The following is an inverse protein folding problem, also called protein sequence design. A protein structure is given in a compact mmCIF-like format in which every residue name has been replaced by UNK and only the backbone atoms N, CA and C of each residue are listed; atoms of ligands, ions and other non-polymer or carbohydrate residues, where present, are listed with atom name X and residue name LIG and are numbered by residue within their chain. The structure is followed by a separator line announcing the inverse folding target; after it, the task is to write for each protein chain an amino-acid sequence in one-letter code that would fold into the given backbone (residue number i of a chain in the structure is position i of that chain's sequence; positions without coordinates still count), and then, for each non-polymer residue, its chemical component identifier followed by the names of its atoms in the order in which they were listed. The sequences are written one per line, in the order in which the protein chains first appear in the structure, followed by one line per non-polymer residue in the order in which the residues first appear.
data_IF_823929527240
#
_entry.id   IF_823929527240
#
_cell.length_a   1.000
_cell.length_b   1.000
_cell.length_c   1.000
_cell.angle_alpha   90.00
_cell.angle_beta   90.00
_cell.angle_gamma   90.00
#
_symmetry.space_group_name_H-M   'P 1'
#
loop_
_entity.id
_entity.type
_entity.pdbx_description
1 polymer ?
#
# COMPACT_ATOMS: atom_id res chain seq x y z
N UNK A 1 18.29 12.90 -15.88
CA UNK A 1 17.19 12.76 -15.99
C UNK A 1 17.15 11.61 -14.19
N UNK A 2 15.98 12.48 -13.41
CA UNK A 2 15.91 11.90 -12.10
C UNK A 2 14.94 10.54 -12.35
N UNK A 3 15.29 9.44 -11.85
CA UNK A 3 14.62 8.23 -11.57
C UNK A 3 12.77 8.88 -11.53
N UNK A 4 12.21 7.67 -11.42
CA UNK A 4 10.83 7.59 -10.92
C UNK A 4 10.93 7.42 -9.60
N UNK A 5 11.22 6.64 -8.81
CA UNK A 5 11.74 6.77 -8.05
C UNK A 5 11.96 7.37 -6.89
N UNK A 6 13.31 8.44 -6.96
CA UNK A 6 13.54 9.69 -6.52
C UNK A 6 12.29 10.82 -6.85
N UNK A 7 11.93 10.72 -7.88
CA UNK A 7 10.38 11.54 -8.14
C UNK A 7 9.46 11.22 -7.35
N UNK A 8 9.28 9.94 -6.80
CA UNK A 8 7.98 10.02 -5.92
C UNK A 8 8.39 9.25 -4.66
N UNK A 9 10.00 9.70 -4.26
CA UNK A 9 10.17 9.14 -2.72
C UNK A 9 9.82 10.53 -1.90
N UNK A 10 9.43 11.93 -2.27
CA UNK A 10 8.55 12.83 -1.32
C UNK A 10 7.45 12.64 -0.80
N UNK A 11 6.67 11.96 -1.46
CA UNK A 11 5.19 11.01 -1.52
C UNK A 11 4.80 10.27 -0.71
N UNK A 12 6.25 9.57 -0.70
CA UNK A 12 6.76 8.52 0.13
C UNK A 12 6.80 8.13 1.12
N UNK A 13 7.83 9.38 1.75
CA UNK A 13 8.56 10.01 2.94
C UNK A 13 7.27 10.57 3.90
N UNK A 14 5.98 10.82 3.01
CA UNK A 14 4.63 11.39 4.15
C UNK A 14 4.33 10.56 4.73
N UNK A 15 4.25 9.42 4.69
CA UNK A 15 3.84 8.12 4.94
C UNK A 15 4.91 6.99 5.96
N UNK A 16 5.32 6.71 4.99
CA UNK A 16 6.53 5.65 5.24
C UNK A 16 8.12 6.30 6.25
N UNK A 17 8.85 5.32 7.20
CA UNK A 17 9.25 5.42 8.30
C UNK A 17 9.99 5.02 7.27
N UNK A 18 10.15 4.08 7.06
CA UNK A 18 11.23 3.16 6.14
C UNK A 18 10.96 2.73 4.73
N UNK A 19 11.54 2.46 4.00
CA UNK A 19 11.50 2.30 2.66
C UNK A 19 12.67 1.27 1.86
N UNK A 20 12.51 -0.26 2.07
CA UNK A 20 13.35 -0.87 1.36
C UNK A 20 12.88 -1.01 -0.40
N UNK A 21 13.87 -0.84 -0.94
CA UNK A 21 13.62 -0.78 -2.37
C UNK A 21 14.50 -1.92 -3.05
N UNK A 22 14.28 -3.48 -3.53
CA UNK A 22 14.73 -4.04 -3.78
C UNK A 22 13.86 -4.37 -5.57
N UNK A 23 13.53 -3.03 -6.13
CA UNK A 23 13.34 -2.90 -7.49
C UNK A 23 14.05 -2.66 -8.48
N UNK A 24 14.64 -3.46 -9.07
CA UNK A 24 15.95 -2.71 -10.63
C UNK A 24 15.05 -2.22 -11.52
N UNK A 25 13.72 -2.07 -11.55
CA UNK A 25 13.22 -1.30 -12.35
C UNK A 25 11.86 -0.63 -11.97
N UNK A 26 12.13 0.71 -11.74
CA UNK A 26 11.03 0.79 -11.22
C UNK A 26 9.58 1.49 -12.06
N UNK A 27 9.33 0.50 -13.27
CA UNK A 27 8.30 0.94 -13.97
C UNK A 27 7.56 -0.88 -14.40
N UNK A 28 8.48 -1.82 -13.98
CA UNK A 28 7.93 -3.28 -13.96
C UNK A 28 7.14 -3.71 -13.02
N UNK A 29 6.48 -4.42 -12.97
CA UNK A 29 5.42 -5.11 -11.80
C UNK A 29 6.16 -5.36 -10.91
N UNK A 30 5.58 -5.02 -9.88
CA UNK A 30 5.68 -4.70 -8.19
C UNK A 30 4.67 -5.48 -7.18
N UNK A 31 5.40 -6.37 -6.26
CA UNK A 31 4.67 -6.88 -5.29
C UNK A 31 5.10 -5.86 -3.97
N UNK A 32 4.27 -5.12 -3.16
CA UNK A 32 4.54 -4.54 -2.04
C UNK A 32 4.08 -5.02 -0.85
N UNK A 33 5.14 -4.66 0.33
CA UNK A 33 4.40 -5.14 1.30
C UNK A 33 4.76 -3.73 2.65
N UNK A 34 3.91 -3.58 2.96
CA UNK A 34 3.60 -2.56 4.38
C UNK A 34 3.28 -3.02 5.49
N UNK A 35 4.20 -2.97 6.42
CA UNK A 35 4.49 -3.16 7.88
C UNK A 35 4.31 -2.51 8.87
N UNK A 36 3.01 -2.21 9.65
CA UNK A 36 2.48 -1.34 10.74
C UNK A 36 3.37 -2.38 11.81
N UNK A 37 4.53 -1.03 12.45
CA UNK A 37 5.08 -1.46 13.79
C UNK A 37 6.33 -2.84 13.24
N UNK A 38 6.57 -3.84 14.53
CA UNK A 38 7.05 -5.07 14.09
C UNK A 38 7.41 -5.89 14.34
N UNK A 39 7.74 -6.93 13.69
CA UNK A 39 7.40 -8.45 14.05
C UNK A 39 7.28 -8.88 15.70
N UNK A 40 5.98 -9.31 16.09
CA UNK A 40 6.05 -9.97 17.54
C UNK A 40 5.39 -8.45 18.58
N UNK A 41 5.24 -7.29 17.97
CA UNK A 41 4.70 -6.31 18.66
C UNK A 41 3.13 -6.56 18.49
N UNK A 42 2.02 -6.06 19.64
CA UNK A 42 0.92 -6.54 19.60
C UNK A 42 0.17 -5.83 18.67
N UNK A 43 0.51 -4.41 17.87
CA UNK A 43 -0.10 -3.68 17.06
C UNK A 43 0.56 -4.31 15.76
N UNK A 44 1.54 -5.13 15.53
CA UNK A 44 1.89 -5.40 14.11
C UNK A 44 0.72 -5.74 13.32
N UNK A 45 0.81 -5.22 12.05
CA UNK A 45 -0.16 -5.44 10.80
C UNK A 45 0.74 -5.39 9.73
N UNK A 46 0.05 -6.03 8.21
CA UNK A 46 0.79 -6.27 7.59
C UNK A 46 -0.43 -5.87 6.38
N UNK A 47 0.05 -5.11 5.06
CA UNK A 47 -1.02 -5.66 4.03
C UNK A 47 0.05 -5.67 3.12
N UNK A 48 0.06 -6.64 1.76
CA UNK A 48 0.55 -6.98 0.74
C UNK A 48 -0.43 -6.39 -0.66
N UNK A 49 0.24 -5.94 -1.01
CA UNK A 49 -0.22 -5.79 -2.36
C UNK A 49 0.50 -5.70 -3.92
N UNK A 50 0.00 -5.64 -5.35
CA UNK A 50 0.53 -5.52 -6.38
C UNK A 50 0.29 -4.56 -6.95
N UNK A 51 1.31 -4.26 -8.27
CA UNK A 51 0.73 -3.36 -9.39
C UNK A 51 1.57 -3.88 -10.25
N UNK A 52 0.75 -3.55 -11.31
CA UNK A 52 1.40 -4.10 -12.81
C UNK A 52 1.93 -2.56 -13.19
N UNK A 53 1.98 -1.42 -12.78
CA UNK A 53 2.65 -0.35 -13.90
C UNK A 53 3.58 -0.11 -12.67
N UNK A 54 4.14 -0.72 -12.12
CA UNK A 54 5.48 -0.23 -11.43
C UNK A 54 4.99 0.53 -9.61
N UNK A 55 5.98 1.12 -9.21
CA UNK A 55 5.94 1.45 -7.97
C UNK A 55 4.77 2.72 -7.57
N UNK A 56 4.58 3.66 -8.80
CA UNK A 56 3.37 4.83 -8.05
C UNK A 56 2.65 4.25 -7.12
N UNK A 57 2.11 3.48 -7.42
CA UNK A 57 1.05 3.07 -6.34
C UNK A 57 1.47 3.13 -4.94
N UNK A 58 2.37 2.61 -4.55
CA UNK A 58 2.71 2.16 -2.83
C UNK A 58 3.55 3.83 -2.74
N UNK A 59 4.46 4.08 -3.59
CA UNK A 59 5.16 5.51 -3.32
C UNK A 59 4.10 6.48 -3.33
N UNK A 60 3.07 6.64 -4.15
CA UNK A 60 2.25 8.14 -4.46
C UNK A 60 0.77 7.78 -3.75
N UNK A 61 0.42 6.81 -4.47
CA UNK A 61 -1.12 6.71 -4.08
C UNK A 61 -1.56 6.73 -2.97
N UNK A 62 -0.75 5.41 -2.24
CA UNK A 62 -0.92 5.25 -0.73
C UNK A 62 -1.09 6.38 0.17
N UNK A 63 0.00 7.08 0.14
CA UNK A 63 0.26 7.98 0.65
C UNK A 63 -1.08 9.45 0.52
N UNK A 64 -1.08 9.50 -1.00
CA UNK A 64 -2.03 10.16 -1.24
C UNK A 64 -3.52 9.78 -0.62
N UNK A 65 -3.90 8.80 -0.96
CA UNK A 65 -5.17 7.98 -0.36
C UNK A 65 -5.21 7.92 1.27
N UNK A 66 -4.17 8.19 2.20
CA UNK A 66 -3.87 8.38 3.61
C UNK A 66 -4.86 9.69 3.83
N UNK A 67 -3.85 10.65 3.01
CA UNK A 67 -4.12 12.22 3.34
C UNK A 67 -5.53 12.07 3.11
N UNK A 68 -6.20 11.88 1.56
CA UNK A 68 -7.15 12.04 1.46
C UNK A 68 -8.22 11.15 2.55
N UNK A 69 -8.13 10.28 3.29
CA UNK A 69 -9.05 9.96 4.85
C UNK A 69 -8.84 11.17 5.77
N UNK A 70 -7.86 11.36 5.73
CA UNK A 70 -7.80 12.46 6.87
C UNK A 70 -7.92 13.70 6.86
N UNK A 71 -8.14 13.99 5.55
CA UNK A 71 -8.71 15.37 4.92
C UNK A 71 -10.21 15.53 4.57
N UNK A 72 -10.67 14.28 4.29
CA UNK A 72 -11.93 14.12 4.18
C UNK A 72 -12.13 13.65 2.91
N UNK A 73 -11.34 13.81 2.21
CA UNK A 73 -11.39 14.06 0.30
C UNK A 73 -12.21 12.71 -0.25
N UNK A 74 -13.31 12.93 -0.95
CA UNK A 74 -13.88 12.32 -1.17
C UNK A 74 -13.60 12.39 -3.00
N UNK A 75 -13.82 11.06 -3.62
CA UNK A 75 -13.47 11.04 -4.95
C UNK A 75 -15.38 11.17 -5.77
N UNK A 76 -15.26 11.88 -6.71
CA UNK A 76 -16.15 12.00 -7.56
C UNK A 76 -16.46 11.28 -8.48
N UNK A 77 -18.19 10.49 -8.60
CA UNK A 77 -18.37 9.51 -9.31
C UNK A 77 -19.01 10.06 -10.64
N UNK A 78 -18.34 9.43 -11.99
CA UNK A 78 -18.91 10.12 -13.58
C UNK A 78 -19.48 8.85 -14.08
N UNK A 79 -20.77 9.36 -14.86
CA UNK A 79 -21.10 8.23 -16.19
C UNK A 79 -21.78 9.72 -17.22
N UNK A 80 -21.42 9.39 -18.39
CA UNK A 80 -21.49 10.23 -19.96
C UNK A 80 -20.90 11.40 -19.78
N UNK A 81 -19.55 12.10 -18.65
CA UNK A 81 -19.13 13.09 -18.34
C UNK A 81 -19.92 13.72 -17.15
N UNK A 82 -20.91 13.70 -16.95
CA UNK A 82 -21.79 14.43 -15.42
C UNK A 82 -20.80 13.15 -14.14
N UNK A 83 -21.13 14.62 -13.05
CA UNK A 83 -21.02 13.83 -11.49
C UNK A 83 -22.22 13.23 -10.96
N UNK A 84 -22.17 12.04 -11.12
CA UNK A 84 -23.43 11.08 -10.62
C UNK A 84 -23.55 10.83 -8.97
N UNK A 85 -21.94 11.38 -8.29
CA UNK A 85 -21.95 10.85 -6.74
C UNK A 85 -20.46 10.97 -6.79
N UNK A 86 -20.78 10.50 -5.11
CA UNK A 86 -19.55 11.04 -4.34
C UNK A 86 -19.21 9.03 -3.71
N UNK A 87 -17.39 8.82 -3.38
CA UNK A 87 -17.15 8.02 -3.21
C UNK A 87 -15.94 8.04 -2.72
N UNK A 88 -15.93 7.37 -1.35
CA UNK A 88 -14.29 7.62 -0.44
C UNK A 88 -13.42 7.04 -1.40
N UNK A 89 -12.32 7.71 -1.56
CA UNK A 89 -10.98 7.97 -2.33
C UNK A 89 -9.85 6.73 -1.50
N UNK A 90 -10.45 6.29 -0.43
CA UNK A 90 -9.66 5.66 0.65
C UNK A 90 -10.33 4.33 0.42
N UNK A 91 -9.70 3.52 1.33
CA UNK A 91 -10.03 2.11 1.83
C UNK A 91 -10.21 1.68 3.26
N UNK A 92 -11.39 1.20 4.07
CA UNK A 92 -11.81 1.13 5.13
C UNK A 92 -10.37 0.56 6.07
N UNK A 93 -9.90 -1.08 5.16
CA UNK A 93 -8.92 -1.96 5.92
C UNK A 93 -7.14 -1.61 5.70
N UNK A 94 -7.11 -0.98 4.84
CA UNK A 94 -5.88 -0.70 4.86
C UNK A 94 -5.53 1.08 4.94
N UNK A 95 -5.73 2.11 4.64
CA UNK A 95 -5.75 3.30 4.41
C UNK A 95 -5.91 4.09 6.24
N UNK A 96 -7.04 3.63 6.83
CA UNK A 96 -7.13 4.03 7.71
C UNK A 96 -6.23 3.19 9.20
N UNK A 97 -6.15 2.15 9.10
CA UNK A 97 -4.76 1.77 9.32
C UNK A 97 -3.64 2.40 9.54
N UNK A 98 -3.19 2.99 8.51
CA UNK A 98 -2.10 3.56 7.91
C UNK A 98 -2.10 5.38 8.79
N UNK A 99 -3.24 5.74 9.27
CA UNK A 99 -3.44 7.16 9.29
C UNK A 99 -3.27 7.02 10.63
N UNK A 100 -3.62 6.09 11.31
CA UNK A 100 -3.96 5.95 12.28
C UNK A 100 -2.70 5.46 13.19
N UNK A 101 -1.68 4.69 12.47
CA UNK A 101 -0.70 4.64 13.12
C UNK A 101 0.35 6.12 12.46
N UNK A 102 0.41 6.43 11.42
CA UNK A 102 1.41 7.28 11.28
C UNK A 102 0.94 8.58 12.26
N UNK A 103 -0.49 8.98 12.80
CA UNK A 103 -0.45 9.91 13.78
C UNK A 103 -0.15 9.64 15.13
N UNK A 104 -0.13 8.55 15.68
CA UNK A 104 0.43 7.82 16.88
C UNK A 104 2.15 7.47 16.80
N UNK A 105 2.95 7.75 15.61
CA UNK A 105 4.56 7.83 15.67
C UNK A 105 4.58 6.38 15.18
N UNK A 106 3.47 5.50 14.74
CA UNK A 106 4.14 4.03 15.27
C UNK A 106 5.20 4.26 13.53
N UNK A 107 5.98 3.22 13.40
CA UNK A 107 7.23 2.67 12.26
C UNK A 107 5.96 2.01 11.14
N UNK A 108 5.86 2.83 10.08
CA UNK A 108 5.47 2.28 8.53
C UNK A 108 6.57 1.66 7.62
N UNK A 109 6.52 0.43 7.80
CA UNK A 109 7.88 -0.08 6.59
C UNK A 109 7.24 -0.25 4.93
N UNK A 110 7.95 0.22 4.01
CA UNK A 110 7.46 0.05 3.20
C UNK A 110 8.83 -1.10 1.89
N UNK A 111 8.57 -2.61 2.36
CA UNK A 111 9.24 -2.94 1.84
C UNK A 111 8.66 -3.21 -0.32
N UNK A 112 9.60 -3.33 -1.42
CA UNK A 112 9.14 -3.17 -2.95
C UNK A 112 9.85 -4.49 -3.42
N UNK A 113 9.39 -5.38 -4.27
CA UNK A 113 10.13 -6.30 -5.07
C UNK A 113 9.58 -6.05 -6.24
N UNK A 114 10.49 -6.30 -7.55
CA UNK A 114 9.66 -6.55 -8.85
C UNK A 114 9.83 -7.86 -9.39
N UNK A 115 8.19 -8.42 -9.82
CA UNK A 115 7.84 -9.89 -10.41
C UNK A 115 7.83 -9.73 -11.53
N UNK A 116 7.63 -10.95 -12.20
CA UNK A 116 7.17 -10.81 -13.49
C UNK A 116 5.32 -10.99 -13.53
N UNK A 117 5.11 -10.27 -14.70
CA UNK A 117 3.69 -9.31 -14.87
C UNK A 117 2.50 -11.07 -14.95
N UNK A 118 2.72 -12.06 -15.51
CA UNK A 118 2.25 -13.29 -15.14
C UNK A 118 2.68 -13.68 -14.25
N UNK A 119 3.11 -13.90 -13.21
CA UNK A 119 3.33 -14.66 -11.37
C UNK A 119 2.73 -12.97 -11.01
N UNK A 120 2.31 -12.24 -11.38
CA UNK A 120 2.22 -10.83 -10.51
C UNK A 120 1.02 -11.30 -8.70
N UNK A 121 -0.04 -12.25 -9.90
CA UNK A 121 -0.96 -12.58 -9.25
C UNK A 121 -0.86 -13.71 -8.01
N UNK A 122 -0.24 -15.01 -8.67
CA UNK A 122 0.26 -16.04 -7.65
C UNK A 122 1.13 -15.48 -6.54
N UNK A 123 1.76 -14.91 -7.12
CA UNK A 123 3.10 -14.44 -6.08
C UNK A 123 2.15 -13.57 -5.20
N UNK A 124 1.38 -12.23 -5.29
CA UNK A 124 0.50 -11.92 -4.13
C UNK A 124 -0.35 -12.74 -3.18
N UNK A 125 -0.73 -13.51 -3.63
CA UNK A 125 -1.86 -14.60 -3.04
C UNK A 125 -0.78 -15.76 -2.29
N UNK A 126 0.24 -16.11 -3.05
CA UNK A 126 1.12 -17.04 -1.88
C UNK A 126 1.57 -16.13 -0.71
N UNK A 127 2.50 -14.94 -1.27
CA UNK A 127 2.72 -14.25 0.11
C UNK A 127 1.76 -13.65 1.08
N UNK A 128 0.67 -13.52 0.87
CA UNK A 128 -0.14 -13.35 1.61
C UNK A 128 -0.51 -14.63 2.45
N UNK A 129 -1.06 -15.70 1.83
CA UNK A 129 -1.08 -17.17 2.69
C UNK A 129 -0.19 -17.24 3.64
N UNK A 130 0.91 -17.11 3.09
CA UNK A 130 1.97 -17.19 4.02
C UNK A 130 2.53 -16.94 5.18
N UNK A 131 2.04 -15.33 5.19
CA UNK A 131 2.71 -14.33 6.00
C UNK A 131 1.09 -14.62 7.15
N UNK A 132 -0.38 -15.32 6.37
CA UNK A 132 -1.57 -15.09 7.28
C UNK A 132 -0.78 -16.08 8.40
N UNK A 133 -0.20 -17.37 7.32
CA UNK A 133 -0.01 -18.60 8.20
C UNK A 133 1.06 -18.38 9.39
N UNK A 134 2.03 -17.31 8.83
CA UNK A 134 2.87 -17.04 10.19
C UNK A 134 2.59 -16.21 11.52
N UNK A 135 2.10 -15.42 11.04
CA UNK A 135 1.55 -14.32 12.36
C UNK A 135 0.38 -14.09 12.45
N UNK A 136 -1.11 -14.87 11.55
CA UNK A 136 -2.53 -15.11 12.21
C UNK A 136 -3.03 -13.79 10.92
N UNK A 137 -4.25 -13.90 11.13
CA UNK A 137 -5.13 -13.68 9.84
C UNK A 137 -5.94 -12.37 10.79
N UNK A 138 -5.64 -12.08 12.03
CA UNK A 138 -5.98 -10.68 12.66
C UNK A 138 -5.15 -9.86 12.54
N UNK A 139 -3.69 -10.20 12.42
CA UNK A 139 -2.85 -9.12 11.46
C UNK A 139 -2.60 -8.68 10.32
N UNK A 140 -3.64 -9.13 9.22
CA UNK A 140 -3.14 -8.83 8.00
C UNK A 140 -4.30 -7.58 8.18
N UNK A 141 -4.03 -6.77 6.65
CA UNK A 141 -4.80 -5.43 6.19
C UNK A 141 -5.83 -6.13 4.92
N UNK A 142 -5.14 -7.40 4.64
CA UNK A 142 -5.85 -7.51 3.15
C UNK A 142 -7.64 -8.12 3.53
N UNK A 143 -8.26 -7.69 2.31
CA UNK A 143 -9.47 -7.93 2.19
C UNK A 143 -9.52 -9.45 2.06
N UNK A 144 -9.49 -10.66 2.36
CA UNK A 144 -9.61 -11.87 2.28
C UNK A 144 -11.09 -12.17 2.67
N UNK A 145 -11.56 -13.31 1.30
CA UNK A 145 -12.79 -13.90 1.07
C UNK A 145 -12.41 -15.74 1.54
N UNK A 146 -12.82 -16.45 2.50
CA UNK A 146 -12.55 -17.84 2.34
C UNK A 146 -13.86 -18.37 1.45
#
# INVERSE_FOLDING_TARGET
MTSIFEKNLKFAKQLYTEIINHTENPKKPVIYLIEIGSIGELYYRFYIGKASKGIIRPMKHYPKFVNNYEDNIYRKTYKNGEIIGERKSWRKKVHIPLSEARKSGKNIKLTMINVDIDKLDIIEQTMIKENIKKHGIEKTLNSISF
#
